data_IF_263090758333
#
_entry.id   IF_263090758333
#
_cell.length_a   1.000
_cell.length_b   1.000
_cell.length_c   1.000
_cell.angle_alpha   90.00
_cell.angle_beta   90.00
_cell.angle_gamma   90.00
#
_symmetry.space_group_name_H-M   'P 1'
#
loop_
_entity.id
_entity.type
_entity.pdbx_description
1 polymer ?
#
# COMPACT_ATOMS: atom_id res chain seq x y z
N UNK A 1 -3.33 -6.42 -12.27
CA UNK A 1 -3.39 -5.51 -10.52
C UNK A 1 -4.05 -6.92 -10.34
N UNK A 2 -3.37 -7.24 -8.86
CA UNK A 2 -4.07 -8.30 -7.51
C UNK A 2 -3.91 -7.26 -6.69
N UNK A 3 -4.90 -7.54 -5.92
CA UNK A 3 -5.47 -6.84 -4.52
C UNK A 3 -5.16 -8.15 -3.43
N UNK A 4 -4.16 -7.38 -1.99
CA UNK A 4 -3.84 -8.35 -1.20
C UNK A 4 -4.45 -7.92 0.30
N UNK A 5 -4.27 -8.29 0.86
CA UNK A 5 -5.51 -8.37 2.11
C UNK A 5 -4.63 -8.37 3.44
N UNK A 6 -4.62 -7.82 4.75
CA UNK A 6 -4.04 -8.54 5.69
C UNK A 6 -2.56 -8.45 5.35
N UNK A 7 -1.54 -7.55 4.31
CA UNK A 7 -0.08 -8.05 4.41
C UNK A 7 0.81 -7.11 4.65
N UNK A 8 1.44 -7.95 5.94
CA UNK A 8 2.70 -6.97 6.93
C UNK A 8 3.49 -6.11 5.96
N UNK A 9 3.48 -4.62 6.08
CA UNK A 9 4.77 -3.76 5.49
C UNK A 9 6.12 -4.02 6.00
N UNK A 10 6.01 -4.54 7.24
CA UNK A 10 7.44 -4.99 7.06
C UNK A 10 8.42 -6.25 6.51
N UNK A 11 7.21 -6.75 5.52
CA UNK A 11 7.89 -7.55 3.88
C UNK A 11 8.45 -6.65 3.12
N UNK A 12 8.05 -5.06 3.23
CA UNK A 12 8.09 -3.83 1.83
C UNK A 12 8.83 -2.56 2.56
N UNK A 13 9.53 -2.91 3.53
CA UNK A 13 10.18 -1.87 4.54
C UNK A 13 11.41 -2.37 4.87
N UNK A 14 12.41 -1.33 4.66
CA UNK A 14 13.87 -1.69 4.34
C UNK A 14 14.14 -2.23 5.96
N UNK A 15 13.29 -1.02 6.54
CA UNK A 15 13.71 -1.35 8.43
C UNK A 15 13.38 -2.65 8.72
N UNK A 16 12.39 -3.32 7.61
CA UNK A 16 11.30 -4.80 8.00
C UNK A 16 10.19 -4.68 9.58
N UNK A 17 10.12 -3.25 9.24
CA UNK A 17 9.19 -3.15 10.34
C UNK A 17 7.14 -2.53 9.74
N UNK A 18 6.55 -2.72 10.63
CA UNK A 18 5.05 -2.17 10.21
C UNK A 18 4.23 -3.83 10.27
N UNK A 19 3.07 -3.07 10.89
CA UNK A 19 1.93 -4.60 10.48
C UNK A 19 1.16 -4.53 9.29
N UNK A 20 0.19 -5.34 9.70
CA UNK A 20 -0.86 -5.36 8.23
C UNK A 20 -1.87 -4.50 7.87
N UNK A 21 -1.21 -4.35 6.27
CA UNK A 21 -2.23 -3.21 5.16
C UNK A 21 -3.79 -3.79 5.69
N UNK A 22 -4.57 -3.16 5.42
CA UNK A 22 -6.28 -3.82 5.23
C UNK A 22 -6.48 -4.01 3.38
N UNK A 23 -5.51 -3.09 2.68
CA UNK A 23 -4.88 -3.43 1.17
C UNK A 23 -3.82 -3.25 0.53
N UNK A 24 -3.45 -3.46 0.30
CA UNK A 24 -1.76 -3.39 -0.62
C UNK A 24 -2.10 -4.21 -2.32
N UNK A 25 -1.69 -3.03 -3.42
CA UNK A 25 -1.64 -3.76 -4.35
C UNK A 25 -0.71 -2.58 -4.93
N UNK A 26 -0.11 -3.88 -5.55
CA UNK A 26 1.34 -3.59 -6.81
C UNK A 26 0.65 -3.18 -8.02
N UNK A 27 0.98 -1.92 -8.97
CA UNK A 27 1.07 -1.02 -9.90
C UNK A 27 2.10 -1.12 -10.79
N UNK A 28 1.60 -1.82 -12.57
CA UNK A 28 3.64 -1.35 -13.40
C UNK A 28 3.15 -0.74 -14.29
N UNK A 29 1.60 0.52 -13.96
CA UNK A 29 1.20 1.31 -15.05
C UNK A 29 0.50 2.11 -14.57
N UNK A 30 0.59 3.59 -14.84
CA UNK A 30 0.24 4.79 -15.21
C UNK A 30 -1.71 4.56 -14.62
N UNK A 31 -2.42 3.66 -15.69
CA UNK A 31 -3.34 3.16 -15.67
C UNK A 31 -4.07 2.48 -14.94
N UNK A 32 -3.46 1.86 -14.37
CA UNK A 32 -3.14 0.99 -12.46
C UNK A 32 -3.55 2.10 -11.72
N UNK A 33 -2.50 2.66 -11.37
CA UNK A 33 -2.45 3.42 -10.43
C UNK A 33 -3.51 4.57 -10.84
N UNK A 34 -4.07 5.10 -11.82
CA UNK A 34 -5.26 6.06 -11.78
C UNK A 34 -6.26 5.34 -11.41
N UNK A 35 -6.72 4.42 -11.65
CA UNK A 35 -7.64 2.97 -11.24
C UNK A 35 -7.93 2.98 -10.05
N UNK A 36 -6.83 2.53 -9.26
CA UNK A 36 -6.64 2.28 -7.58
C UNK A 36 -7.07 4.15 -6.97
N UNK A 37 -6.31 4.85 -7.48
CA UNK A 37 -6.62 6.50 -7.13
C UNK A 37 -7.78 6.66 -7.12
N UNK A 38 -8.56 6.62 -8.36
CA UNK A 38 -9.84 6.90 -8.08
C UNK A 38 -10.97 6.28 -7.22
N UNK A 39 -10.57 4.41 -6.99
CA UNK A 39 -11.19 3.83 -6.47
C UNK A 39 -11.48 3.89 -5.02
N UNK A 40 -10.25 4.43 -4.25
CA UNK A 40 -9.52 4.64 -3.32
C UNK A 40 -10.39 5.81 -2.93
N UNK A 41 -10.51 7.20 -3.33
CA UNK A 41 -11.68 8.20 -3.47
C UNK A 41 -12.62 8.21 -3.33
N UNK A 42 -13.20 7.60 -4.28
CA UNK A 42 -14.72 6.86 -4.01
C UNK A 42 -15.50 5.93 -2.92
N UNK A 43 -14.45 5.52 -2.71
CA UNK A 43 -14.47 4.56 -1.76
C UNK A 43 -13.74 5.49 0.42
N UNK A 44 -13.79 6.61 -0.08
CA UNK A 44 -13.08 7.24 1.39
C UNK A 44 -12.03 6.52 2.13
N UNK A 45 -11.30 5.74 1.19
CA UNK A 45 -10.25 4.94 1.89
C UNK A 45 -8.58 6.03 2.06
N UNK A 46 -8.00 5.49 2.83
CA UNK A 46 -6.89 6.04 3.27
C UNK A 46 -5.70 5.30 2.20
N UNK A 47 -5.13 6.13 1.89
CA UNK A 47 -3.81 5.93 0.52
C UNK A 47 -2.68 6.82 0.93
N UNK A 48 -2.01 5.58 0.74
CA UNK A 48 -0.55 6.11 0.61
C UNK A 48 0.11 4.63 0.00
N UNK A 49 1.23 5.24 -0.90
CA UNK A 49 2.13 5.11 -1.89
C UNK A 49 3.40 4.70 -1.42
N UNK A 50 3.75 3.84 -2.04
CA UNK A 50 4.86 2.62 -1.01
C UNK A 50 5.93 2.84 -2.63
N UNK A 51 6.94 3.25 -2.59
CA UNK A 51 8.09 2.68 -3.48
C UNK A 51 8.76 1.47 -2.95
N UNK A 52 10.20 1.38 -2.62
CA UNK A 52 11.17 0.54 -2.09
C UNK A 52 10.76 0.52 -0.64
N UNK A 53 10.22 1.41 0.13
CA UNK A 53 10.30 1.16 1.66
C UNK A 53 11.17 2.17 2.46
N UNK A 54 12.78 2.04 2.02
CA UNK A 54 14.00 2.48 2.48
C UNK A 54 13.86 3.52 3.11
N UNK A 55 12.89 4.72 3.05
CA UNK A 55 12.30 5.60 4.11
C UNK A 55 11.09 5.66 4.60
N UNK A 56 10.82 4.57 5.34
CA UNK A 56 8.90 4.36 5.59
C UNK A 56 9.10 3.80 7.20
N UNK A 57 8.86 4.24 8.06
CA UNK A 57 8.48 4.02 9.66
C UNK A 57 7.15 3.41 9.56
N UNK A 58 7.05 1.94 9.57
CA UNK A 58 5.54 1.82 9.47
C UNK A 58 5.20 1.57 10.79
N UNK A 59 3.95 1.83 11.58
CA UNK A 59 3.20 1.36 12.46
C UNK A 59 2.81 -0.53 12.89
N UNK A 60 3.13 -1.16 13.65
CA UNK A 60 2.97 -2.19 14.15
C UNK A 60 1.59 -2.83 14.43
N UNK A 61 0.57 -1.54 14.42
CA UNK A 61 -1.21 -1.68 14.42
C UNK A 61 -0.91 -1.91 12.65
N UNK A 62 -0.36 -1.40 11.88
CA UNK A 62 -0.93 -1.55 10.93
C UNK A 62 -1.00 -0.25 10.21
N UNK A 63 -1.59 -0.72 8.60
CA UNK A 63 -2.39 0.26 8.06
C UNK A 63 -3.75 0.58 7.41
N UNK A 64 -5.06 0.95 7.69
CA UNK A 64 -6.39 0.45 7.74
C UNK A 64 -6.60 1.62 6.75
N UNK A 65 -5.91 1.60 5.36
CA UNK A 65 -6.39 1.98 3.86
C UNK A 65 -5.57 0.95 2.85
N UNK A 66 -5.56 1.77 1.30
CA UNK A 66 -4.78 1.05 0.64
C UNK A 66 -3.67 1.28 0.34
N UNK A 67 -2.54 0.45 0.54
CA UNK A 67 -0.98 1.12 0.10
C UNK A 67 -1.07 0.87 -1.46
N UNK A 68 -0.42 1.16 -2.66
CA UNK A 68 0.16 1.31 -3.47
C UNK A 68 1.58 1.22 -4.00
N UNK A 69 1.58 0.17 -4.13
CA UNK A 69 3.30 0.06 -4.49
C UNK A 69 3.93 0.22 -6.14
N UNK A 70 4.80 1.36 -6.07
CA UNK A 70 5.16 1.29 -7.11
C UNK A 70 6.37 -0.01 -7.81
N UNK A 71 5.71 -0.30 -9.19
CA UNK A 71 6.96 -1.84 -9.50
C UNK A 71 7.64 -1.21 -10.65
#
# INVERSE_FOLDING_TARGET
>A
MQIHTQIPLKNYTTMRIGGPTRFMADVHTIDELKQLVQTAKAKNLRLFVLGSGSNVIAHDEGFDGLVIRMR
#
